data_IF_844802837494
#
_entry.id   IF_844802837494
#
_cell.length_a   1.000
_cell.length_b   1.000
_cell.length_c   1.000
_cell.angle_alpha   90.00
_cell.angle_beta   90.00
_cell.angle_gamma   90.00
#
_symmetry.space_group_name_H-M   'P 1'
#
loop_
_entity.id
_entity.type
_entity.pdbx_description
1 polymer ?
#
# COMPACT_ATOMS: atom_id res chain seq x y z
N UNK A 1 -39.44 23.69 37.27
CA UNK A 1 -38.84 22.14 36.58
C UNK A 1 -38.60 22.13 35.24
N UNK A 2 -38.63 23.10 34.08
CA UNK A 2 -38.33 23.29 32.66
C UNK A 2 -37.54 23.88 32.55
N UNK A 3 -36.54 24.87 33.62
CA UNK A 3 -34.92 25.12 33.59
C UNK A 3 -33.95 23.93 33.43
N UNK A 4 -34.21 23.13 34.75
CA UNK A 4 -33.43 22.17 34.84
C UNK A 4 -32.96 20.99 33.44
N UNK A 5 -34.02 20.67 32.68
CA UNK A 5 -34.48 20.21 31.57
C UNK A 5 -33.46 20.82 30.21
N UNK A 6 -33.88 22.01 29.99
CA UNK A 6 -33.45 23.13 29.45
C UNK A 6 -31.60 23.39 29.56
N UNK A 7 -31.60 23.83 30.17
CA UNK A 7 -29.91 23.32 30.44
C UNK A 7 -28.88 22.12 30.57
N UNK A 8 -29.59 20.90 30.63
CA UNK A 8 -29.43 19.85 30.83
C UNK A 8 -29.20 19.31 29.14
N UNK A 9 -29.71 20.00 28.33
CA UNK A 9 -30.02 20.08 26.67
C UNK A 9 -29.36 20.71 26.46
N UNK A 10 -28.46 21.87 26.42
CA UNK A 10 -27.75 22.91 26.44
C UNK A 10 -26.45 22.39 26.61
N UNK A 11 -26.23 21.61 27.43
CA UNK A 11 -24.56 21.27 27.97
C UNK A 11 -24.48 19.49 26.81
N UNK A 12 -25.33 19.20 26.71
CA UNK A 12 -25.41 17.32 26.50
C UNK A 12 -24.91 17.86 25.03
N UNK A 13 -25.75 18.76 24.32
CA UNK A 13 -25.74 18.50 22.49
C UNK A 13 -24.27 19.17 21.87
N UNK A 14 -23.39 19.90 23.04
CA UNK A 14 -22.53 20.72 22.59
C UNK A 14 -20.87 19.59 22.78
N UNK A 15 -21.81 18.88 24.12
CA UNK A 15 -20.68 17.36 24.23
C UNK A 15 -20.55 16.57 23.30
N UNK A 16 -21.92 16.34 22.82
CA UNK A 16 -22.30 15.00 22.02
C UNK A 16 -21.59 15.82 20.39
N UNK A 17 -21.48 16.55 19.95
CA UNK A 17 -21.18 16.82 18.50
C UNK A 17 -19.86 17.23 18.69
N UNK A 18 -18.78 17.54 19.94
CA UNK A 18 -17.52 17.42 20.26
C UNK A 18 -16.71 15.97 19.94
N UNK A 19 -17.89 15.31 20.88
CA UNK A 19 -17.28 14.39 20.99
C UNK A 19 -17.40 12.88 19.32
N UNK A 20 -18.42 13.40 18.52
CA UNK A 20 -18.52 12.74 17.37
C UNK A 20 -17.62 13.01 16.36
N UNK A 21 -17.75 15.10 16.49
CA UNK A 21 -16.24 15.50 15.29
C UNK A 21 -14.94 14.95 16.04
N UNK A 22 -14.87 14.46 16.98
CA UNK A 22 -13.41 14.06 17.52
C UNK A 22 -12.92 12.82 16.88
N UNK A 23 -14.37 12.16 17.03
CA UNK A 23 -14.27 10.60 16.50
C UNK A 23 -14.28 10.41 15.31
N UNK A 24 -14.79 11.31 14.58
CA UNK A 24 -14.45 11.68 12.85
C UNK A 24 -13.17 12.19 12.82
N UNK A 25 -12.68 13.36 13.43
CA UNK A 25 -11.35 13.32 13.11
C UNK A 25 -10.12 12.10 13.47
N UNK A 26 -10.53 11.47 14.80
CA UNK A 26 -9.18 10.64 14.83
C UNK A 26 -9.59 9.30 13.66
N UNK A 27 -10.42 8.62 13.25
CA UNK A 27 -10.76 7.81 12.19
C UNK A 27 -10.32 8.83 10.81
N UNK A 28 -10.21 10.10 10.40
CA UNK A 28 -9.92 10.69 9.43
C UNK A 28 -8.11 10.77 9.52
N UNK A 29 -7.59 10.84 10.41
CA UNK A 29 -6.51 10.63 10.68
C UNK A 29 -5.75 9.25 10.32
N UNK A 30 -6.09 8.28 10.68
CA UNK A 30 -5.74 6.65 10.93
C UNK A 30 -5.30 6.34 9.36
N UNK A 31 -7.35 6.98 8.43
CA UNK A 31 -6.82 6.69 7.28
C UNK A 31 -6.08 7.27 6.37
N UNK A 32 -5.52 8.38 6.75
CA UNK A 32 -4.51 9.07 5.86
C UNK A 32 -3.12 8.16 6.16
N UNK A 33 -2.71 7.82 7.56
CA UNK A 33 -1.64 7.36 7.51
C UNK A 33 -1.32 5.61 7.15
N UNK A 34 -2.68 5.04 6.96
CA UNK A 34 -2.79 4.10 6.34
C UNK A 34 -2.63 4.45 4.93
N UNK A 35 -2.77 5.24 4.55
CA UNK A 35 -2.68 5.53 2.95
C UNK A 35 -0.81 5.87 2.33
N UNK A 36 -0.65 6.53 3.45
CA UNK A 36 0.63 6.58 3.53
C UNK A 36 1.54 5.92 3.78
N UNK A 37 1.17 4.97 4.53
CA UNK A 37 2.16 3.73 4.30
C UNK A 37 1.30 2.94 3.12
N UNK A 38 0.59 2.58 2.86
CA UNK A 38 0.38 1.50 1.49
C UNK A 38 0.97 1.84 0.51
N UNK A 39 1.15 3.84 0.08
CA UNK A 39 1.72 4.17 -1.12
C UNK A 39 2.97 4.19 -1.10
N UNK A 40 4.17 4.14 0.26
CA UNK A 40 5.38 4.04 0.49
C UNK A 40 5.45 2.58 0.17
N UNK A 41 4.89 1.44 1.13
CA UNK A 41 5.46 0.27 0.77
C UNK A 41 5.20 -0.30 -0.81
N UNK A 42 3.90 0.32 -1.32
CA UNK A 42 3.95 0.28 -2.91
C UNK A 42 5.25 0.81 -3.76
N UNK A 43 5.84 2.01 -3.43
CA UNK A 43 6.87 2.89 -4.22
C UNK A 43 8.16 1.88 -3.53
N UNK A 44 8.29 1.55 -2.67
CA UNK A 44 9.32 0.35 -2.18
C UNK A 44 9.41 -0.76 -3.05
N UNK A 45 8.20 -1.40 -2.86
CA UNK A 45 8.06 -2.69 -4.04
C UNK A 45 8.34 -2.34 -5.74
N UNK A 46 7.99 -1.59 -6.30
CA UNK A 46 8.43 -0.84 -7.61
C UNK A 46 9.29 -0.93 -7.40
N UNK A 47 10.45 0.09 -6.53
CA UNK A 47 11.71 0.32 -7.06
C UNK A 47 12.48 -1.07 -6.81
N UNK A 48 12.42 -2.14 -5.71
CA UNK A 48 12.81 -3.47 -5.49
C UNK A 48 12.66 -4.44 -6.94
N UNK A 49 11.25 -4.27 -7.37
CA UNK A 49 11.38 -5.18 -9.30
C UNK A 49 12.33 -4.49 -9.90
N UNK A 50 11.92 -2.96 -10.03
CA UNK A 50 13.01 -2.92 -11.36
C UNK A 50 14.17 -3.09 -10.78
N UNK A 51 15.03 -2.77 -10.01
CA UNK A 51 16.22 -3.22 -9.88
C UNK A 51 16.74 -4.38 -10.12
N UNK A 52 16.21 -5.13 -8.65
CA UNK A 52 16.55 -6.45 -9.38
C UNK A 52 16.11 -7.34 -11.09
N UNK A 53 14.79 -6.90 -11.53
CA UNK A 53 14.51 -6.97 -12.71
C UNK A 53 15.24 -6.72 -14.18
N UNK A 54 15.65 -5.58 -13.84
CA UNK A 54 16.88 -4.86 -14.25
C UNK A 54 18.05 -5.71 -14.54
N UNK A 55 18.70 -5.64 -13.08
CA UNK A 55 19.90 -6.49 -13.05
C UNK A 55 19.62 -7.83 -13.76
N UNK A 56 18.79 -8.87 -13.72
CA UNK A 56 18.37 -9.85 -14.52
C UNK A 56 18.54 -10.32 -15.68
N UNK A 57 17.73 -9.16 -16.02
CA UNK A 57 17.83 -8.74 -17.37
C UNK A 57 18.69 -8.28 -18.38
N UNK A 58 19.76 -7.61 -17.80
CA UNK A 58 21.18 -7.12 -18.40
C UNK A 58 22.19 -8.44 -18.50
N UNK A 59 22.25 -9.20 -17.03
CA UNK A 59 22.80 -10.64 -17.09
C UNK A 59 22.03 -11.61 -18.32
N UNK A 60 21.20 -11.40 -18.63
CA UNK A 60 20.26 -12.41 -19.84
C UNK A 60 20.16 -13.38 -19.43
N UNK A 61 19.93 -14.19 -18.08
CA UNK A 61 19.85 -14.86 -16.87
C UNK A 61 18.96 -15.11 -15.64
N UNK A 62 18.76 -15.86 -15.56
CA UNK A 62 17.88 -15.45 -14.20
C UNK A 62 17.59 -17.09 -13.63
N UNK A 63 17.92 -17.25 -12.21
CA UNK A 63 17.98 -18.22 -10.92
C UNK A 63 16.55 -18.37 -10.82
N UNK A 64 16.21 -19.22 -10.43
CA UNK A 64 14.58 -19.71 -10.09
C UNK A 64 13.87 -19.19 -8.87
N UNK A 65 14.52 -19.26 -8.08
CA UNK A 65 14.43 -18.78 -6.68
C UNK A 65 13.92 -16.71 -7.30
N UNK A 66 14.87 -16.19 -7.60
CA UNK A 66 15.21 -14.95 -8.35
C UNK A 66 13.94 -14.55 -8.88
N UNK A 67 13.55 -15.64 -10.20
CA UNK A 67 12.03 -15.45 -10.52
C UNK A 67 10.82 -15.37 -9.99
N UNK A 68 10.40 -16.56 -8.86
CA UNK A 68 9.81 -16.72 -7.96
C UNK A 68 9.46 -15.28 -7.39
N UNK A 69 10.85 -14.46 -6.66
CA UNK A 69 10.85 -13.70 -5.58
C UNK A 69 9.85 -12.52 -6.47
N UNK A 70 10.74 -12.39 -8.17
CA UNK A 70 9.87 -11.13 -8.45
C UNK A 70 8.53 -11.04 -8.73
N UNK A 71 8.03 -12.41 -9.26
CA UNK A 71 6.38 -12.80 -9.22
C UNK A 71 5.83 -12.62 -7.86
N UNK A 72 6.34 -12.99 -6.50
CA UNK A 72 5.52 -12.74 -5.64
C UNK A 72 5.54 -11.16 -4.83
N UNK A 73 6.44 -10.02 -5.29
CA UNK A 73 6.55 -8.67 -5.12
C UNK A 73 5.65 -8.15 -6.23
N UNK A 74 5.24 -8.70 -7.56
CA UNK A 74 4.45 -8.42 -8.31
C UNK A 74 3.22 -8.14 -8.54
N UNK A 75 3.06 -9.27 -7.60
CA UNK A 75 1.35 -10.07 -7.24
C UNK A 75 1.06 -9.08 -5.63
N UNK A 76 1.96 -8.91 -4.63
CA UNK A 76 1.76 -8.00 -3.55
C UNK A 76 1.50 -6.53 -3.64
N UNK A 77 2.37 -5.88 -4.90
CA UNK A 77 2.17 -4.25 -5.70
C UNK A 77 1.02 -4.57 -6.47
N UNK A 78 0.67 -5.43 -7.06
CA UNK A 78 -0.88 -5.02 -7.57
C UNK A 78 -1.87 -5.06 -6.82
N UNK A 79 -2.25 -6.02 -6.20
CA UNK A 79 -2.92 -5.96 -4.57
C UNK A 79 -3.14 -4.90 -4.12
N UNK A 80 -1.94 -3.87 -3.98
CA UNK A 80 -1.87 -2.25 -3.44
C UNK A 80 -2.55 -1.76 -4.78
N UNK A 81 -3.29 -1.73 -5.13
CA UNK A 81 -3.64 -0.94 -6.51
C UNK A 81 -2.85 -0.36 -7.91
N UNK A 82 -3.14 -0.07 -8.41
CA UNK A 82 -2.99 0.52 -9.47
C UNK A 82 -1.12 0.06 -10.23
N UNK A 83 -1.39 -0.87 -10.54
CA UNK A 83 -0.66 -1.41 -11.48
C UNK A 83 0.25 -0.39 -12.65
N UNK A 84 1.45 -0.14 -12.32
CA UNK A 84 1.71 0.65 -13.24
C UNK A 84 2.65 -0.65 -14.42
N UNK A 85 1.91 -0.24 -15.64
CA UNK A 85 2.66 -0.81 -16.92
C UNK A 85 3.77 -1.15 -17.17
N UNK A 86 5.05 -0.02 -16.58
CA UNK A 86 6.46 -0.60 -16.65
C UNK A 86 7.03 -1.50 -15.77
N UNK A 87 5.97 -1.54 -14.91
CA UNK A 87 6.81 -2.63 -13.88
C UNK A 87 6.59 -4.01 -14.34
N UNK A 88 4.88 -4.26 -14.73
CA UNK A 88 4.14 -5.64 -15.64
C UNK A 88 5.47 -5.92 -16.80
N UNK A 89 5.98 -4.78 -17.75
CA UNK A 89 6.90 -5.37 -18.79
C UNK A 89 8.15 -5.72 -17.72
N UNK A 90 8.10 -5.20 -17.26
CA UNK A 90 9.82 -5.45 -16.70
C UNK A 90 9.46 -7.08 -16.12
N UNK A 91 8.62 -6.86 -15.27
CA UNK A 91 8.43 -8.86 -14.70
C UNK A 91 8.07 -9.65 -15.83
N UNK A 92 7.52 -9.52 -17.01
CA UNK A 92 7.17 -10.30 -18.28
C UNK A 92 8.81 -10.66 -19.26
N UNK A 93 9.43 -9.41 -19.20
CA UNK A 93 10.83 -9.58 -19.59
C UNK A 93 11.10 -10.68 -18.90
N UNK A 94 11.52 -10.82 -17.25
CA UNK A 94 11.78 -12.02 -16.74
C UNK A 94 11.35 -12.98 -16.76
N UNK A 95 10.38 -12.75 -16.98
CA UNK A 95 10.00 -14.46 -17.05
C UNK A 95 10.46 -15.43 -18.46
N UNK A 96 10.32 -14.44 -19.68
CA UNK A 96 11.10 -14.91 -21.01
C UNK A 96 12.62 -15.28 -20.94
N UNK A 97 13.56 -14.97 -19.61
CA UNK A 97 14.53 -15.18 -19.37
C UNK A 97 14.86 -16.29 -19.56
N UNK A 98 15.99 -17.06 -19.61
CA UNK A 98 16.51 -18.63 -19.42
C UNK A 98 17.16 -18.97 -18.11
N UNK A 99 16.29 -19.49 -17.50
CA UNK A 99 16.40 -20.07 -16.21
C UNK A 99 17.90 -20.83 -15.91
N UNK A 100 18.53 -20.39 -15.17
CA UNK A 100 19.78 -20.82 -15.18
C UNK A 100 19.87 -21.68 -14.02
N UNK A 101 20.23 -22.92 -13.20
CA UNK A 101 20.18 -23.04 -11.80
C UNK A 101 21.72 -22.13 -11.60
N UNK A 102 21.16 -21.30 -10.56
CA UNK A 102 22.48 -20.46 -9.76
C UNK A 102 22.90 -21.03 -9.27
N UNK A 103 24.25 -21.31 -9.43
CA UNK A 103 25.40 -22.23 -8.13
C UNK A 103 24.97 -22.07 -6.95
#
# INVERSE_FOLDING_TARGET
>A
MWDITANIISVLLPLLTAFAGWAAAKLRTSGKRDRALEAGVKMMLRERIIDLGMHYIDRQEIPPFALETIKGMHAAYIELGDGDRSVSIIVERCKNLPIVNGG
#
